data_IF_821657928878
#
_entry.id   IF_821657928878
#
_cell.length_a   1.000
_cell.length_b   1.000
_cell.length_c   1.000
_cell.angle_alpha   90.00
_cell.angle_beta   90.00
_cell.angle_gamma   90.00
#
_symmetry.space_group_name_H-M   'P 1'
#
loop_
_entity.id
_entity.type
_entity.pdbx_description
1 polymer ?
#
# COMPACT_ATOMS: atom_id res chain seq x y z
N UNK A 1 -10.49 -11.96 -40.81
CA UNK A 1 -8.94 -11.42 -41.06
C UNK A 1 -7.88 -12.28 -39.92
N UNK A 2 -7.30 -13.31 -40.68
CA UNK A 2 -6.43 -13.76 -39.61
C UNK A 2 -4.69 -13.13 -39.07
N UNK A 3 -4.40 -12.56 -37.65
CA UNK A 3 -3.04 -11.79 -37.65
C UNK A 3 -2.10 -13.07 -38.35
N UNK A 4 -0.64 -12.90 -39.01
CA UNK A 4 0.44 -13.60 -39.17
C UNK A 4 0.42 -13.71 -38.03
N UNK A 5 1.49 -15.12 -38.17
CA UNK A 5 2.12 -15.32 -36.99
C UNK A 5 3.63 -14.58 -36.55
N UNK A 6 4.28 -14.92 -35.70
CA UNK A 6 4.82 -14.17 -34.69
C UNK A 6 6.33 -15.31 -35.81
N UNK A 7 7.54 -14.88 -36.26
CA UNK A 7 8.85 -15.62 -36.49
C UNK A 7 9.32 -15.86 -35.43
N UNK A 8 10.32 -16.87 -35.57
CA UNK A 8 11.02 -17.85 -34.74
C UNK A 8 11.31 -16.94 -33.43
N UNK A 9 11.97 -16.04 -33.84
CA UNK A 9 13.20 -14.76 -33.61
C UNK A 9 12.17 -14.31 -32.49
N UNK A 10 11.00 -13.63 -32.99
CA UNK A 10 9.80 -13.03 -31.93
C UNK A 10 9.42 -13.87 -31.39
N UNK A 11 9.06 -14.83 -31.36
CA UNK A 11 8.57 -15.99 -30.21
C UNK A 11 9.48 -16.14 -29.49
N UNK A 12 10.41 -16.81 -29.47
CA UNK A 12 11.64 -16.90 -28.70
C UNK A 12 11.85 -15.43 -28.00
N UNK A 13 12.12 -14.06 -28.36
CA UNK A 13 12.10 -13.21 -27.69
C UNK A 13 11.59 -12.79 -26.67
N UNK A 14 9.80 -13.05 -27.15
CA UNK A 14 8.92 -12.78 -26.55
C UNK A 14 8.56 -13.47 -25.23
N UNK A 15 8.96 -15.26 -25.51
CA UNK A 15 8.86 -16.22 -24.64
C UNK A 15 9.41 -15.52 -23.36
N UNK A 16 10.99 -15.04 -23.72
CA UNK A 16 12.12 -14.85 -22.69
C UNK A 16 12.04 -13.68 -21.87
N UNK A 17 11.35 -12.62 -22.65
CA UNK A 17 10.27 -11.58 -21.67
C UNK A 17 9.03 -11.96 -20.89
N UNK A 18 8.30 -13.04 -21.15
CA UNK A 18 7.74 -13.33 -20.25
C UNK A 18 8.18 -14.11 -19.29
N UNK A 19 9.14 -15.12 -19.38
CA UNK A 19 9.74 -15.52 -18.41
C UNK A 19 10.72 -14.43 -17.30
N UNK A 20 11.35 -13.68 -18.10
CA UNK A 20 11.99 -12.62 -17.33
C UNK A 20 11.05 -12.27 -16.23
N UNK A 21 10.27 -11.24 -16.88
CA UNK A 21 8.90 -10.82 -15.55
C UNK A 21 8.18 -11.70 -14.82
N UNK A 22 8.56 -12.97 -15.15
CA UNK A 22 8.04 -14.04 -13.61
C UNK A 22 9.16 -13.70 -12.63
N UNK A 23 10.60 -13.86 -12.28
CA UNK A 23 11.11 -13.67 -11.82
C UNK A 23 10.95 -12.14 -10.97
N UNK A 24 11.67 -12.78 -9.64
CA UNK A 24 11.63 -11.66 -8.29
C UNK A 24 12.17 -10.30 -8.71
N UNK A 25 13.21 -10.48 -8.84
CA UNK A 25 14.37 -9.40 -9.23
C UNK A 25 14.34 -8.94 -10.70
N UNK A 26 13.02 -9.03 -11.10
CA UNK A 26 12.37 -7.78 -12.60
C UNK A 26 12.23 -6.87 -12.18
N UNK A 27 12.82 -5.62 -12.62
CA UNK A 27 12.66 -4.35 -12.19
C UNK A 27 11.15 -3.64 -12.15
N UNK A 28 10.43 -4.27 -13.30
CA UNK A 28 9.09 -4.10 -13.42
C UNK A 28 8.24 -4.60 -12.47
N UNK A 29 8.38 -5.53 -11.85
CA UNK A 29 8.04 -6.11 -10.95
C UNK A 29 7.84 -5.57 -9.39
N UNK A 30 9.03 -4.83 -9.39
CA UNK A 30 9.81 -4.39 -8.32
C UNK A 30 8.83 -3.39 -8.37
N UNK A 31 8.53 -2.12 -9.30
CA UNK A 31 7.98 -0.63 -9.44
C UNK A 31 6.94 -1.04 -9.44
N UNK A 32 6.30 -2.24 -10.07
CA UNK A 32 4.31 -2.99 -9.57
C UNK A 32 4.10 -3.09 -7.82
N UNK A 33 5.20 -3.74 -7.32
CA UNK A 33 5.27 -4.31 -6.10
C UNK A 33 5.01 -2.67 -5.26
N UNK A 34 5.89 -1.71 -5.58
CA UNK A 34 6.26 -0.11 -4.58
C UNK A 34 5.03 0.27 -4.98
N UNK A 35 4.08 0.38 -6.12
CA UNK A 35 2.92 1.06 -6.35
C UNK A 35 1.55 0.90 -5.57
N UNK A 36 2.02 -0.81 -5.58
CA UNK A 36 0.89 -1.82 -4.68
C UNK A 36 0.80 -1.06 -3.14
N UNK A 37 2.26 -1.12 -2.99
CA UNK A 37 1.74 -1.05 -1.48
C UNK A 37 1.64 0.91 -0.88
N UNK A 38 2.47 1.68 -1.88
CA UNK A 38 1.85 3.12 -1.62
C UNK A 38 0.53 3.48 -1.77
N UNK A 39 0.22 2.90 -3.25
CA UNK A 39 -1.55 2.81 -2.56
C UNK A 39 -2.41 2.06 -1.53
N UNK A 40 -2.01 1.30 -0.97
CA UNK A 40 -2.41 0.27 0.61
C UNK A 40 -2.36 1.42 1.50
N UNK A 41 -1.26 2.19 1.00
CA UNK A 41 -0.64 3.39 2.53
C UNK A 41 -1.87 4.36 2.35
N UNK A 42 -1.89 4.76 1.16
CA UNK A 42 -2.77 6.17 0.62
C UNK A 42 -4.24 5.64 1.22
N UNK A 43 -4.97 4.38 1.09
CA UNK A 43 -6.04 3.61 1.91
C UNK A 43 -5.92 4.34 3.34
N UNK A 44 -5.06 3.66 3.80
CA UNK A 44 -5.21 3.85 5.14
C UNK A 44 -5.30 5.34 5.99
N UNK A 45 -4.92 6.18 5.31
CA UNK A 45 -4.61 7.72 5.47
C UNK A 45 -5.81 8.27 5.02
N UNK A 46 -6.09 8.14 3.65
CA UNK A 46 -7.01 9.08 3.20
C UNK A 46 -8.55 8.44 2.35
N UNK A 47 -8.53 6.99 2.87
CA UNK A 47 -9.89 6.20 2.41
C UNK A 47 -9.64 5.40 0.86
N UNK A 48 -10.19 4.40 0.80
CA UNK A 48 -10.21 3.81 -0.53
C UNK A 48 -10.56 4.76 -1.79
N UNK A 49 -11.65 5.44 -1.78
CA UNK A 49 -12.28 6.31 -2.80
C UNK A 49 -11.42 7.46 -2.94
N UNK A 50 -10.49 8.05 -2.01
CA UNK A 50 -9.98 8.75 -2.54
C UNK A 50 -8.41 8.71 -3.11
N UNK A 51 -7.98 7.66 -2.09
CA UNK A 51 -7.14 6.83 -3.26
C UNK A 51 -7.20 6.30 -4.02
N UNK A 52 -8.41 5.65 -5.06
CA UNK A 52 -8.68 5.21 -6.25
C UNK A 52 -8.21 6.70 -7.41
N UNK A 53 -8.55 8.04 -6.90
CA UNK A 53 -8.51 9.17 -7.91
C UNK A 53 -7.13 9.13 -8.25
N UNK A 54 -6.10 8.91 -7.77
CA UNK A 54 -4.95 9.19 -7.54
C UNK A 54 -3.90 7.94 -8.03
N UNK A 55 -4.88 6.78 -8.40
CA UNK A 55 -4.47 5.32 -8.63
C UNK A 55 -2.89 5.47 -9.64
N UNK A 56 -1.70 4.79 -9.20
CA UNK A 56 -0.78 5.30 -10.11
C UNK A 56 -0.98 4.20 -11.87
N UNK A 57 -0.45 4.91 -12.65
CA UNK A 57 -0.76 4.37 -14.24
C UNK A 57 0.17 2.68 -13.76
N UNK A 58 -0.48 1.69 -14.78
CA UNK A 58 -0.35 0.19 -14.85
C UNK A 58 -1.07 -0.80 -13.89
N UNK A 59 -1.75 0.32 -12.60
CA UNK A 59 -2.41 -1.04 -11.92
C UNK A 59 -4.11 -0.56 -12.39
N UNK A 60 -4.52 0.29 -12.97
CA UNK A 60 -5.77 0.44 -13.45
C UNK A 60 -6.60 -1.04 -14.43
N UNK A 61 -5.93 -1.88 -14.81
CA UNK A 61 -5.92 -2.90 -15.02
C UNK A 61 -6.29 -4.22 -13.92
N UNK A 62 -6.26 -4.04 -12.65
CA UNK A 62 -6.53 -4.21 -11.13
C UNK A 62 -7.20 -4.02 -10.34
N UNK A 63 -7.72 -2.86 -10.66
CA UNK A 63 -8.32 -1.40 -9.87
C UNK A 63 -9.29 -2.26 -8.82
N UNK A 64 -9.92 -2.81 -9.11
CA UNK A 64 -11.45 -3.83 -8.86
C UNK A 64 -10.70 -4.69 -7.18
N UNK A 65 -9.84 -4.63 -7.64
CA UNK A 65 -8.89 -6.21 -6.41
C UNK A 65 -8.12 -5.08 -5.88
N UNK A 66 -7.71 -4.34 -6.22
CA UNK A 66 -6.75 -3.19 -4.97
C UNK A 66 -7.96 -2.47 -4.75
N UNK A 67 -9.05 -2.05 -4.87
CA UNK A 67 -9.94 -1.70 -4.03
C UNK A 67 -10.53 -2.42 -3.07
N UNK A 68 -11.09 -3.65 -3.28
CA UNK A 68 -11.36 -4.67 -2.33
C UNK A 68 -10.33 -5.09 -1.53
N UNK A 69 -9.47 -5.09 -1.42
CA UNK A 69 -7.87 -5.00 -0.84
C UNK A 69 -7.74 -4.03 0.08
N UNK A 70 -7.91 -2.73 -0.49
CA UNK A 70 -8.14 -1.86 0.40
C UNK A 70 -8.67 -1.36 1.02
N UNK A 71 -9.98 -1.85 0.76
CA UNK A 71 -10.77 -2.00 1.85
C UNK A 71 -10.95 -2.91 3.35
N UNK A 72 -10.60 -4.11 2.80
CA UNK A 72 -9.98 -5.13 3.82
C UNK A 72 -8.68 -4.59 4.98
N UNK A 73 -8.48 -4.37 4.35
CA UNK A 73 -7.01 -3.31 5.03
C UNK A 73 -7.69 -1.91 5.86
N UNK A 74 -8.52 -1.36 5.11
CA UNK A 74 -8.97 -0.38 6.10
C UNK A 74 -9.72 -0.48 7.19
N UNK A 75 -10.68 -1.61 7.48
CA UNK A 75 -11.12 -2.60 8.00
C UNK A 75 -10.53 -3.51 9.02
N UNK A 76 -9.75 -4.32 9.02
CA UNK A 76 -9.12 -4.74 10.05
C UNK A 76 -8.06 -3.69 10.62
N UNK A 77 -7.64 -2.28 9.82
CA UNK A 77 -6.74 -1.35 10.86
C UNK A 77 -7.39 -0.82 11.64
N UNK A 78 -9.15 -0.53 10.82
CA UNK A 78 -9.97 0.22 11.99
C UNK A 78 -10.36 -0.81 13.36
N UNK A 79 -10.78 -2.17 12.96
CA UNK A 79 -10.85 -3.06 14.26
C UNK A 79 -10.26 -3.24 15.21
N UNK A 80 -8.40 -3.43 15.01
CA UNK A 80 -7.73 -3.41 15.35
C UNK A 80 -7.53 -2.29 16.34
N UNK A 81 -7.54 -0.39 15.61
CA UNK A 81 -7.68 0.65 16.62
C UNK A 81 -8.93 0.31 17.45
N UNK A 82 -9.86 -0.43 17.86
CA UNK A 82 -11.28 -0.16 17.98
C UNK A 82 -10.77 -1.58 19.75
N UNK A 83 -10.06 -2.68 19.10
CA UNK A 83 -9.85 -3.52 20.42
C UNK A 83 -8.91 -2.95 20.74
N UNK A 84 -7.46 -2.65 20.18
CA UNK A 84 -6.45 -2.11 21.45
C UNK A 84 -6.12 -0.93 21.18
N UNK A 85 -7.25 0.06 20.90
CA UNK A 85 -7.17 1.49 21.36
C UNK A 85 -6.96 2.24 22.37
N UNK A 86 -8.31 1.19 23.61
CA UNK A 86 -8.20 1.75 24.85
C UNK A 86 -6.44 1.25 25.72
N UNK A 87 -6.19 0.10 24.83
CA UNK A 87 -5.02 -0.39 26.08
C UNK A 87 -3.91 0.52 25.02
N UNK A 88 -3.53 1.14 24.17
CA UNK A 88 -2.64 2.20 23.42
C UNK A 88 -2.88 3.42 24.57
N UNK A 89 -4.37 3.59 24.36
CA UNK A 89 -3.96 5.35 25.06
C UNK A 89 -3.83 5.22 26.57
N UNK A 90 -4.24 3.65 27.17
CA UNK A 90 -3.89 4.04 28.94
C UNK A 90 -1.92 3.97 28.50
N UNK A 91 -1.15 3.46 27.73
CA UNK A 91 0.28 3.30 27.57
C UNK A 91 0.77 4.95 27.19
N UNK A 92 -0.25 5.45 25.99
CA UNK A 92 0.39 7.01 26.24
C UNK A 92 -0.09 7.95 26.75
N UNK A 93 -0.92 7.46 28.38
CA UNK A 93 -1.30 8.39 29.12
C UNK A 93 0.22 8.35 30.22
N UNK A 94 0.68 6.84 29.82
CA UNK A 94 1.62 7.17 30.94
C UNK A 94 3.17 7.65 30.46
N UNK A 95 2.91 7.97 29.20
CA UNK A 95 4.42 8.27 28.88
C UNK A 95 4.11 10.11 28.90
N UNK A 96 3.12 10.94 28.69
CA UNK A 96 2.51 11.93 28.47
C UNK A 96 2.80 13.01 29.65
N UNK A 97 2.15 12.06 30.65
CA UNK A 97 1.59 12.88 31.81
C UNK A 97 2.89 12.97 32.41
N UNK A 98 4.39 12.49 32.25
CA UNK A 98 5.56 12.75 33.54
C UNK A 98 5.76 14.03 31.89
N UNK A 99 5.63 14.33 31.46
CA UNK A 99 6.60 15.30 30.17
C UNK A 99 5.19 16.37 29.92
N UNK A 100 4.16 16.13 30.73
CA UNK A 100 3.08 17.31 30.65
C UNK A 100 3.88 17.68 31.88
N UNK A 101 4.48 17.24 32.99
CA UNK A 101 4.97 17.89 34.53
C UNK A 101 5.83 18.69 34.32
N UNK A 102 7.09 18.17 33.24
CA UNK A 102 8.19 19.28 33.14
C UNK A 102 7.96 19.86 32.56
N UNK A 103 7.26 20.24 31.45
CA UNK A 103 6.76 21.38 30.70
C UNK A 103 6.40 22.39 31.38
N UNK A 104 5.10 22.31 32.43
CA UNK A 104 4.35 23.14 33.12
C UNK A 104 5.35 23.95 34.43
N UNK A 105 6.58 22.93 34.88
CA UNK A 105 7.31 23.33 35.57
C UNK A 105 8.22 24.82 34.75
N UNK A 106 8.46 24.30 33.54
CA UNK A 106 9.56 25.44 32.76
C UNK A 106 8.61 26.82 32.33
N UNK A 107 7.84 26.65 32.13
CA UNK A 107 6.68 27.88 32.25
C UNK A 107 6.46 28.54 33.20
N UNK A 108 6.54 27.98 35.02
CA UNK A 108 6.66 28.64 35.82
C UNK A 108 7.94 29.44 36.31
N UNK A 109 8.93 29.54 35.91
CA UNK A 109 9.60 29.65 35.99
C UNK A 109 10.38 31.35 35.18
#
# INVERSE_FOLDING_TARGET
>A
MGLAALSSENTSSLTGQLENIAKKENCVRSVIDQRIHLFLKCCLVLGVQRSLLDLPGGLTLIEAELAELGQKFVNLTHHNQQVFGPYYTEILKTLVSPTQALSAKVESL
#
